data_IF_243650760721
#
_entry.id   IF_243650760721
#
_cell.length_a   1.000
_cell.length_b   1.000
_cell.length_c   1.000
_cell.angle_alpha   90.00
_cell.angle_beta   90.00
_cell.angle_gamma   90.00
#
_symmetry.space_group_name_H-M   'P 1'
#
loop_
_entity.id
_entity.type
_entity.pdbx_description
1 polymer ?
#
# COMPACT_ATOMS: atom_id res chain seq x y z
N UNK A 1 9.05 3.42 13.25
CA UNK A 1 9.15 4.06 11.46
C UNK A 1 9.21 5.10 11.00
N UNK A 2 8.29 6.14 11.86
CA UNK A 2 8.47 7.38 11.23
C UNK A 2 10.15 8.25 11.41
N UNK A 3 10.60 7.72 12.63
CA UNK A 3 12.01 8.32 13.09
C UNK A 3 12.98 7.93 12.37
N UNK A 4 13.03 6.46 11.44
CA UNK A 4 13.82 5.62 10.93
C UNK A 4 13.54 6.39 9.40
N UNK A 5 12.57 7.16 8.75
CA UNK A 5 12.26 7.60 7.34
C UNK A 5 13.01 8.50 6.72
N UNK A 6 13.51 9.64 7.39
CA UNK A 6 14.40 10.75 7.12
C UNK A 6 15.93 9.83 6.52
N UNK A 7 16.34 8.86 7.21
CA UNK A 7 17.50 8.17 7.46
C UNK A 7 17.62 7.25 6.28
N UNK A 8 16.29 6.96 6.06
CA UNK A 8 16.38 5.80 5.11
C UNK A 8 16.30 6.77 3.68
N UNK A 9 15.85 7.94 3.50
CA UNK A 9 15.75 8.70 2.29
C UNK A 9 16.94 9.48 1.95
N UNK A 10 17.68 9.42 3.58
CA UNK A 10 19.27 10.70 3.06
C UNK A 10 20.25 8.99 2.63
N UNK A 11 19.78 7.55 2.69
CA UNK A 11 21.04 6.60 2.66
C UNK A 11 20.41 5.80 1.25
N UNK A 12 18.81 5.97 0.81
CA UNK A 12 18.50 5.63 -0.20
C UNK A 12 19.26 6.35 -1.66
N UNK A 13 19.71 5.35 -2.26
CA UNK A 13 20.50 6.27 -3.98
C UNK A 13 19.28 6.83 -4.62
N UNK A 14 17.84 6.23 -4.50
CA UNK A 14 16.53 6.89 -4.96
C UNK A 14 15.67 5.76 -4.57
N UNK A 15 14.05 6.60 -4.51
CA UNK A 15 12.95 5.65 -4.10
C UNK A 15 11.75 6.40 -4.71
N UNK A 16 10.49 5.44 -5.05
CA UNK A 16 9.41 5.51 -5.26
C UNK A 16 8.13 5.22 -4.64
N UNK A 17 7.02 6.06 -4.62
CA UNK A 17 6.09 5.40 -4.33
C UNK A 17 4.70 5.62 -5.24
N UNK A 18 4.71 4.34 -5.19
CA UNK A 18 3.04 4.15 -6.29
C UNK A 18 1.89 3.58 -5.22
N UNK A 19 1.19 4.10 -5.65
CA UNK A 19 -0.63 3.81 -5.71
C UNK A 19 -1.47 3.59 -6.37
N UNK A 20 -2.43 2.38 -6.19
CA UNK A 20 -3.44 2.43 -6.28
C UNK A 20 -4.78 2.57 -5.87
N UNK A 21 -5.84 3.36 -6.69
CA UNK A 21 -6.83 3.84 -5.93
C UNK A 21 -7.62 3.07 -5.76
N UNK A 22 -9.27 3.21 -4.94
CA UNK A 22 -10.55 2.60 -4.79
C UNK A 22 -10.79 1.22 -6.04
N UNK A 23 -11.09 2.62 -6.84
CA UNK A 23 -11.87 2.23 -8.07
C UNK A 23 -10.94 1.00 -8.66
N UNK A 24 -10.22 0.90 -9.14
CA UNK A 24 -8.53 0.33 -9.95
C UNK A 24 -8.96 -1.18 -8.76
N UNK A 25 -8.76 -1.25 -7.46
CA UNK A 25 -8.99 -2.28 -6.57
C UNK A 25 -10.11 -2.78 -6.98
N UNK A 26 -11.48 -2.10 -6.94
CA UNK A 26 -12.56 -2.83 -6.98
C UNK A 26 -12.55 -3.10 -8.60
N UNK A 27 -12.50 -2.72 -9.53
CA UNK A 27 -12.31 -3.03 -10.98
C UNK A 27 -11.30 -4.45 -11.48
N UNK A 28 -10.17 -4.41 -10.97
CA UNK A 28 -9.08 -4.98 -11.77
C UNK A 28 -8.55 -5.77 -10.26
N UNK A 29 -8.79 -5.80 -9.36
CA UNK A 29 -8.82 -6.63 -8.06
C UNK A 29 -7.33 -6.41 -7.44
N UNK A 30 -7.64 -7.11 -5.94
CA UNK A 30 -5.92 -6.52 -5.47
C UNK A 30 -4.44 -6.92 -6.04
N UNK A 31 -4.90 -8.35 -6.83
CA UNK A 31 -3.18 -8.31 -7.07
C UNK A 31 -3.17 -7.31 -8.15
N UNK A 32 -3.68 -7.47 -9.46
CA UNK A 32 -3.26 -6.47 -10.51
C UNK A 32 -2.92 -5.18 -9.82
N UNK A 33 -4.18 -4.50 -8.67
CA UNK A 33 -3.81 -3.61 -8.54
C UNK A 33 -2.74 -3.11 -7.58
N UNK A 34 -2.56 -4.29 -7.31
CA UNK A 34 -0.86 -3.75 -6.33
C UNK A 34 0.78 -4.07 -7.35
N UNK A 35 0.06 -4.69 -8.30
CA UNK A 35 1.44 -5.16 -9.44
C UNK A 35 1.35 -3.40 -10.33
N UNK A 36 0.40 -2.65 -10.42
CA UNK A 36 0.10 -2.13 -10.83
C UNK A 36 0.67 -0.37 -9.98
N UNK A 37 0.44 -0.92 -8.75
CA UNK A 37 1.18 0.49 -7.48
C UNK A 37 2.60 0.04 -7.88
N UNK A 38 3.54 -1.37 -7.90
CA UNK A 38 4.83 -1.56 -7.76
C UNK A 38 5.77 -0.75 -9.37
N UNK A 39 4.32 -0.95 -10.29
CA UNK A 39 5.17 -0.55 -11.85
C UNK A 39 5.49 1.26 -12.02
N UNK A 40 4.01 1.54 -11.19
CA UNK A 40 3.97 3.48 -10.83
C UNK A 40 5.36 3.70 -9.61
N UNK A 41 5.56 2.95 -8.70
CA UNK A 41 6.97 3.33 -7.66
C UNK A 41 7.66 3.01 -8.89
N UNK A 42 7.86 1.95 -9.61
CA UNK A 42 9.31 1.90 -10.53
C UNK A 42 9.38 3.31 -11.31
N UNK A 43 8.50 3.88 -11.81
CA UNK A 43 8.48 4.44 -13.00
C UNK A 43 8.67 5.89 -12.01
N UNK A 44 8.70 6.04 -10.39
CA UNK A 44 9.75 7.29 -10.49
C UNK A 44 10.94 7.28 -10.03
N UNK A 45 11.43 6.19 -10.09
CA UNK A 45 13.04 6.06 -10.10
C UNK A 45 14.07 6.89 -11.27
N UNK A 46 14.78 7.50 -10.90
CA UNK A 46 15.92 8.34 -12.37
C UNK A 46 16.50 7.08 -13.03
N UNK A 47 16.61 5.91 -12.54
CA UNK A 47 17.31 4.88 -13.29
C UNK A 47 16.49 3.71 -12.93
N UNK A 48 16.38 2.56 -14.13
CA UNK A 48 15.54 1.00 -14.25
C UNK A 48 16.81 0.52 -13.51
N UNK A 49 16.46 -0.04 -12.43
CA UNK A 49 16.77 -1.25 -11.20
C UNK A 49 17.75 -2.50 -12.15
N UNK A 50 18.30 -2.67 -12.00
CA UNK A 50 18.89 -3.83 -12.61
C UNK A 50 18.29 -4.88 -11.88
N UNK A 51 18.03 -5.46 -10.78
CA UNK A 51 16.79 -6.47 -10.25
C UNK A 51 15.98 -5.91 -9.05
N UNK A 52 14.74 -6.52 -9.43
CA UNK A 52 13.71 -6.02 -8.22
C UNK A 52 14.16 -8.13 -7.04
N UNK A 53 13.94 -6.68 -5.50
CA UNK A 53 13.72 -8.31 -4.28
C UNK A 53 12.06 -7.59 -3.89
N UNK A 54 11.43 -8.72 -4.26
CA UNK A 54 10.29 -8.43 -4.02
C UNK A 54 9.68 -9.39 -3.14
N UNK A 55 9.00 -8.50 -1.67
CA UNK A 55 8.60 -9.43 -0.14
C UNK A 55 7.56 -9.82 -1.07
N UNK A 56 7.23 -11.24 -0.54
CA UNK A 56 6.22 -11.87 -0.76
C UNK A 56 6.44 -13.25 -1.70
N UNK A 57 5.41 -14.24 -2.10
CA UNK A 57 5.63 -15.11 -2.84
C UNK A 57 5.54 -14.54 -4.42
N UNK A 58 5.05 -13.49 -4.97
CA UNK A 58 4.07 -13.41 -6.14
C UNK A 58 5.30 -12.44 -6.91
N UNK A 59 5.38 -12.79 -8.12
CA UNK A 59 6.38 -11.92 -9.30
C UNK A 59 5.27 -11.07 -9.48
N UNK A 60 5.97 -9.71 -10.09
CA UNK A 60 5.80 -8.50 -11.03
C UNK A 60 5.41 -9.04 -12.18
N UNK A 61 4.41 -9.32 -12.80
CA UNK A 61 4.54 -9.83 -14.07
C UNK A 61 4.37 -8.93 -15.09
N UNK A 62 4.32 -7.71 -15.04
CA UNK A 62 4.58 -6.59 -15.45
C UNK A 62 6.05 -6.13 -15.57
N UNK A 63 6.81 -6.79 -15.12
CA UNK A 63 7.98 -6.64 -15.19
C UNK A 63 9.24 -7.95 -16.07
N UNK A 64 9.96 -7.21 -16.82
CA UNK A 64 10.51 -8.23 -18.09
C UNK A 64 12.20 -8.53 -17.35
N UNK A 65 12.53 -7.66 -16.27
CA UNK A 65 13.64 -7.34 -15.95
C UNK A 65 14.02 -8.95 -14.53
N UNK A 66 15.36 -8.67 -14.19
CA UNK A 66 15.44 -9.63 -13.40
C UNK A 66 15.00 -9.32 -11.58
N UNK A 67 14.21 -10.00 -11.24
CA UNK A 67 13.57 -10.59 -10.06
C UNK A 67 13.77 -11.78 -9.20
N UNK A 68 13.59 -11.25 -7.81
CA UNK A 68 13.53 -12.50 -6.94
C UNK A 68 12.55 -11.56 -5.96
N UNK A 69 11.25 -13.15 -5.21
CA UNK A 69 10.40 -13.46 -5.01
C UNK A 69 11.02 -13.64 -3.16
N UNK A 70 10.88 -13.27 -2.09
CA UNK A 70 11.23 -13.17 -0.34
C UNK A 70 10.06 -13.59 0.02
N UNK A 71 9.84 -14.23 0.49
CA UNK A 71 8.58 -14.42 1.75
C UNK A 71 9.61 -14.36 3.10
N UNK A 72 9.11 -12.81 3.43
CA UNK A 72 9.64 -12.65 4.85
C UNK A 72 10.76 -11.86 4.20
N UNK A 73 10.72 -10.79 3.29
CA UNK A 73 11.92 -10.21 2.92
C UNK A 73 12.23 -9.03 3.54
N UNK A 74 11.41 -8.13 4.41
CA UNK A 74 11.59 -7.23 5.33
C UNK A 74 12.70 -7.67 6.64
N UNK A 75 12.88 -8.95 7.03
CA UNK A 75 13.53 -9.22 8.43
C UNK A 75 14.81 -9.52 7.63
N UNK A 76 15.04 -9.89 6.04
CA UNK A 76 16.04 -10.79 5.63
C UNK A 76 16.72 -9.42 4.48
N UNK A 77 16.46 -8.57 4.27
CA UNK A 77 16.87 -7.63 3.31
C UNK A 77 16.69 -6.12 3.71
N UNK A 78 17.77 -5.57 4.01
CA UNK A 78 17.75 -4.15 4.31
C UNK A 78 17.07 -3.57 3.49
N UNK A 79 16.84 -3.89 1.73
CA UNK A 79 16.72 -2.96 0.68
C UNK A 79 14.84 -2.68 1.01
N UNK A 80 14.85 -4.17 1.21
CA UNK A 80 12.76 -4.54 1.08
C UNK A 80 12.51 -3.81 2.76
N UNK A 81 13.05 -4.21 3.96
CA UNK A 81 13.24 -3.29 5.04
C UNK A 81 12.50 -1.66 4.89
N UNK A 82 13.47 -1.15 4.49
CA UNK A 82 13.74 -0.05 4.35
C UNK A 82 12.27 0.72 3.17
N UNK A 83 12.28 -0.13 2.09
CA UNK A 83 11.32 -0.09 1.18
C UNK A 83 9.68 0.18 2.06
N UNK A 84 9.42 -1.24 2.86
CA UNK A 84 8.31 -1.63 3.56
C UNK A 84 8.40 -0.23 4.34
N UNK A 85 9.01 0.26 5.17
CA UNK A 85 8.94 1.49 6.20
C UNK A 85 8.62 2.79 4.90
N UNK A 86 9.15 3.11 4.09
CA UNK A 86 8.69 4.12 3.06
C UNK A 86 7.30 3.82 3.06
N UNK A 87 6.85 2.93 1.90
CA UNK A 87 5.58 2.42 1.80
C UNK A 87 4.55 2.47 3.01
N UNK A 88 4.86 2.15 4.40
CA UNK A 88 3.94 2.30 5.38
C UNK A 88 3.88 3.59 5.82
N UNK A 89 4.85 4.58 6.31
CA UNK A 89 4.90 5.68 6.34
C UNK A 89 3.82 6.57 5.57
N UNK A 90 4.05 6.66 3.98
CA UNK A 90 3.61 7.40 3.10
C UNK A 90 2.13 6.86 3.41
N UNK A 91 1.65 5.67 3.30
CA UNK A 91 0.03 5.23 3.86
C UNK A 91 -0.11 5.77 5.11
N UNK A 92 -0.04 5.76 6.07
CA UNK A 92 0.02 6.38 7.31
C UNK A 92 -0.47 7.38 7.64
N UNK A 93 0.39 8.66 6.65
CA UNK A 93 0.26 10.14 6.39
C UNK A 93 -1.02 10.19 5.83
N UNK A 94 -0.88 9.34 4.17
CA UNK A 94 -2.50 8.98 3.61
C UNK A 94 -3.89 9.04 4.42
N UNK A 95 -3.88 8.30 5.60
CA UNK A 95 -4.77 7.55 6.26
C UNK A 95 -4.98 8.91 7.31
N UNK A 96 -3.87 9.48 7.80
CA UNK A 96 -4.30 10.85 8.16
C UNK A 96 -4.57 12.00 7.82
N UNK A 97 -4.38 12.48 6.57
CA UNK A 97 -5.01 13.17 6.10
C UNK A 97 -6.57 13.06 5.68
N UNK A 98 -6.54 11.59 5.18
CA UNK A 98 -8.28 11.34 4.97
C UNK A 98 -9.42 11.44 5.95
N UNK A 99 -8.85 10.52 7.02
CA UNK A 99 -9.77 11.46 8.55
C UNK A 99 -9.95 12.86 8.43
N UNK A 100 -9.30 13.75 8.13
CA UNK A 100 -9.52 14.96 8.35
C UNK A 100 -11.36 15.40 7.44
N UNK A 101 -10.55 14.51 5.82
CA UNK A 101 -12.12 14.59 4.87
C UNK A 101 -12.77 13.61 5.57
N UNK A 102 -12.68 12.36 6.09
CA UNK A 102 -14.01 11.75 6.04
C UNK A 102 -13.62 11.27 7.48
N UNK A 103 -14.57 12.24 8.32
CA UNK A 103 -14.57 11.66 10.03
C UNK A 103 -15.59 11.45 9.97
N UNK A 104 -15.47 10.83 11.43
CA UNK A 104 -16.75 9.03 12.13
C UNK A 104 -16.04 7.86 11.44
N UNK A 105 -15.21 7.30 10.50
CA UNK A 105 -15.04 6.07 10.23
C UNK A 105 -13.92 5.88 10.78
N UNK A 106 -12.59 6.87 11.67
CA UNK A 106 -11.68 6.12 12.12
C UNK A 106 -10.78 5.73 11.60
N UNK A 107 -10.55 6.41 10.46
CA UNK A 107 -9.56 5.97 9.78
C UNK A 107 -8.05 5.93 9.99
N UNK A 108 -7.75 6.55 10.53
CA UNK A 108 -6.18 7.10 11.28
C UNK A 108 -6.16 5.87 11.88
N UNK A 109 -6.97 6.07 13.25
CA UNK A 109 -7.31 4.83 14.02
C UNK A 109 -6.94 3.06 13.33
N UNK A 110 -7.84 2.90 12.08
CA UNK A 110 -7.95 1.06 11.88
C UNK A 110 -6.86 1.62 10.47
N UNK A 111 -6.58 2.54 10.22
CA UNK A 111 -5.54 2.56 8.58
C UNK A 111 -7.03 2.20 7.00
N UNK A 112 -7.76 1.95 7.44
CA UNK A 112 -8.43 1.46 6.05
C UNK A 112 -8.67 -0.15 6.24
N UNK A 113 -8.24 -1.09 7.40
CA UNK A 113 -8.79 -2.07 7.71
C UNK A 113 -10.15 -2.10 8.65
N UNK A 114 -10.46 -3.45 8.03
CA UNK A 114 -12.12 -4.04 8.53
C UNK A 114 -11.84 -4.24 9.64
N UNK A 115 -11.38 -3.62 11.42
CA UNK A 115 -11.56 -3.83 12.20
C UNK A 115 -13.38 -3.70 12.62
N UNK A 116 -13.22 -4.22 14.19
CA UNK A 116 -14.77 -4.25 14.51
C UNK A 116 -15.62 -2.76 14.44
N UNK A 117 -14.49 -1.95 15.28
CA UNK A 117 -14.75 -0.52 15.22
C UNK A 117 -15.48 0.18 14.09
N UNK A 118 -14.43 -0.03 12.61
CA UNK A 118 -13.89 0.36 11.48
C UNK A 118 -15.83 0.10 10.66
N UNK A 119 -15.86 -1.00 10.72
CA UNK A 119 -17.56 -2.07 10.37
C UNK A 119 -18.71 -1.35 10.71
N UNK A 120 -18.46 -0.95 12.38
CA UNK A 120 -19.51 -0.19 12.81
C UNK A 120 -19.60 1.27 12.59
N UNK A 121 -18.64 2.40 12.26
CA UNK A 121 -18.32 3.27 11.71
C UNK A 121 -19.21 3.33 10.25
N UNK A 122 -18.97 2.01 9.42
CA UNK A 122 -19.72 1.62 8.07
C UNK A 122 -21.35 1.68 8.13
N UNK A 123 -21.81 1.42 8.94
CA UNK A 123 -23.08 0.54 9.50
C UNK A 123 -24.06 2.03 9.66
N UNK A 124 -23.01 2.60 10.28
CA UNK A 124 -23.59 4.11 10.94
C UNK A 124 -23.80 5.46 10.04
N UNK A 125 -22.63 5.25 9.48
CA UNK A 125 -22.40 6.71 8.73
C UNK A 125 -22.65 6.08 6.94
N UNK A 126 -22.89 4.76 6.89
CA UNK A 126 -23.03 4.75 5.62
C UNK A 126 -21.92 4.01 4.63
N UNK A 127 -21.35 3.98 3.19
CA UNK A 127 -20.06 3.81 2.46
C UNK A 127 -19.44 5.10 2.21
N UNK A 128 -18.38 5.16 1.70
CA UNK A 128 -17.75 6.72 1.33
C UNK A 128 -17.13 5.78 -0.29
N UNK A 129 -16.50 6.77 -0.70
CA UNK A 129 -15.52 6.82 -2.11
C UNK A 129 -14.58 5.34 -1.95
N UNK A 130 -14.00 5.47 -0.61
CA UNK A 130 -12.96 5.46 0.03
C UNK A 130 -13.16 4.12 0.59
N UNK A 131 -14.47 3.46 0.40
CA UNK A 131 -14.31 1.82 0.40
C UNK A 131 -14.20 1.25 -0.29
N UNK A 132 -13.77 -0.21 -0.33
CA UNK A 132 -13.62 -0.79 -1.45
C UNK A 132 -15.14 -2.22 -1.66
N UNK A 133 -15.78 -1.60 -2.03
CA UNK A 133 -16.86 -2.35 -2.35
C UNK A 133 -16.78 -3.82 -2.51
N UNK A 134 -16.13 -4.45 -3.13
CA UNK A 134 -15.74 -5.75 -3.58
C UNK A 134 -14.88 -6.72 -2.47
N UNK A 135 -14.53 -6.03 -1.16
CA UNK A 135 -14.23 -5.99 0.02
C UNK A 135 -15.60 -6.46 1.04
N UNK A 136 -16.29 -5.11 0.90
CA UNK A 136 -17.55 -5.15 1.76
C UNK A 136 -18.51 -6.20 1.68
N UNK A 137 -18.45 -6.73 0.21
CA UNK A 137 -19.68 -8.19 -0.65
C UNK A 137 -19.11 -9.07 0.29
N UNK A 138 -17.75 -9.01 0.29
CA UNK A 138 -17.61 -10.49 1.21
C UNK A 138 -17.70 -10.78 2.14
N UNK A 139 -17.66 -9.39 3.09
CA UNK A 139 -18.26 -8.78 4.40
C UNK A 139 -19.88 -9.44 4.43
N UNK A 140 -20.78 -9.20 3.43
CA UNK A 140 -22.00 -9.06 3.69
C UNK A 140 -22.41 -7.66 4.07
N UNK A 141 -21.98 -6.39 4.21
CA UNK A 141 -22.34 -5.69 4.51
C UNK A 141 -23.02 -4.95 3.73
N UNK A 142 -22.57 -4.89 2.62
CA UNK A 142 -23.47 -4.04 1.02
C UNK A 142 -23.76 -5.52 0.51
#
# INVERSE_FOLDING_TARGET
RKLLLPKILLLSSDYGIGQSSVREIDKLGIRVATELSMIRALKKLKEKPSELLIDGPLLLRPWNGIQKNIVSGDSKFTSISAASIVAKVSRDNLMESLEKKYSGYLIFKNKGYGTKEHLSSIKENGITNLHRKSFLKKSNLI
#
